data_IF_946949375842
#
_entry.id   IF_946949375842
#
_cell.length_a   1.000
_cell.length_b   1.000
_cell.length_c   1.000
_cell.angle_alpha   90.00
_cell.angle_beta   90.00
_cell.angle_gamma   90.00
#
_symmetry.space_group_name_H-M   'P 1'
#
loop_
_entity.id
_entity.type
_entity.pdbx_description
1 polymer ?
#
# COMPACT_ATOMS: atom_id res chain seq x y z
N UNK A 1 6.13 6.83 0.86
CA UNK A 1 7.66 7.15 1.08
C UNK A 1 8.29 6.04 0.10
N UNK A 2 9.59 6.39 -0.18
CA UNK A 2 9.79 5.67 -0.97
C UNK A 2 11.95 5.35 -0.79
N UNK A 3 12.21 4.13 -0.51
CA UNK A 3 13.79 4.15 -0.45
C UNK A 3 14.35 3.55 -1.53
N UNK A 4 16.05 4.07 -1.99
CA UNK A 4 16.52 3.65 -3.56
C UNK A 4 17.34 3.20 -2.90
N UNK A 5 18.00 1.65 -3.08
CA UNK A 5 19.14 0.68 -2.71
C UNK A 5 20.51 1.70 -2.58
N UNK A 6 20.82 1.77 -1.72
CA UNK A 6 22.64 2.18 -1.38
C UNK A 6 22.01 3.70 -0.51
N UNK A 7 21.23 4.12 -0.86
CA UNK A 7 21.01 5.51 0.44
C UNK A 7 20.77 5.23 1.37
N UNK A 8 21.06 6.66 2.07
CA UNK A 8 20.89 6.58 3.26
C UNK A 8 19.99 7.52 3.56
N UNK A 9 19.01 7.24 4.87
CA UNK A 9 18.11 8.10 5.05
C UNK A 9 17.70 7.94 6.26
N UNK A 10 17.23 9.57 6.76
CA UNK A 10 17.05 10.23 8.39
C UNK A 10 15.91 9.71 8.80
N UNK A 11 15.60 8.99 9.72
CA UNK A 11 14.16 8.55 10.55
C UNK A 11 14.15 8.95 11.73
N UNK A 12 13.52 9.56 12.10
CA UNK A 12 13.10 10.31 13.34
C UNK A 12 11.81 10.08 14.07
N UNK A 13 12.10 9.08 15.42
CA UNK A 13 11.01 8.17 15.66
C UNK A 13 10.62 8.66 16.88
N UNK A 14 9.67 8.91 17.71
CA UNK A 14 9.31 9.11 19.29
C UNK A 14 8.02 8.17 20.19
N UNK A 15 7.88 7.76 21.16
CA UNK A 15 6.70 6.86 21.57
C UNK A 15 6.69 5.93 21.33
N UNK A 16 8.05 5.23 21.09
CA UNK A 16 8.13 3.87 21.41
C UNK A 16 8.91 3.53 22.76
N UNK A 17 7.80 2.30 23.28
CA UNK A 17 7.88 1.83 24.75
C UNK A 17 8.20 0.53 25.03
N UNK A 18 7.55 -0.05 25.12
CA UNK A 18 7.61 -1.79 24.91
C UNK A 18 7.73 -2.33 23.67
N UNK A 19 6.87 -2.03 22.54
CA UNK A 19 6.47 -2.51 21.75
C UNK A 19 8.11 -2.30 20.53
N UNK A 20 7.64 -3.96 20.02
CA UNK A 20 9.17 -3.97 18.51
C UNK A 20 8.24 -2.29 17.56
N UNK A 21 9.03 -1.74 16.85
CA UNK A 21 8.59 -1.19 15.81
C UNK A 21 9.94 -0.78 14.80
N UNK A 22 9.26 -1.01 13.65
CA UNK A 22 10.40 -1.17 12.61
C UNK A 22 9.88 -0.69 10.96
N UNK A 23 10.55 -0.41 10.05
CA UNK A 23 10.28 -0.18 9.05
C UNK A 23 10.41 -1.88 8.35
N UNK A 24 9.67 -1.81 6.98
CA UNK A 24 9.96 -2.56 5.79
C UNK A 24 9.63 -1.95 4.76
N UNK A 25 10.81 -2.59 3.92
CA UNK A 25 11.11 -1.82 2.35
C UNK A 25 10.83 -2.88 1.66
N UNK A 26 9.87 -2.79 0.28
CA UNK A 26 9.60 -3.71 -0.65
C UNK A 26 8.78 -3.16 -2.09
N UNK A 27 9.23 -3.63 -2.78
CA UNK A 27 8.37 -3.75 -3.76
C UNK A 27 8.26 -5.08 -4.45
N UNK A 28 6.57 -4.60 -4.88
CA UNK A 28 5.66 -6.04 -4.97
C UNK A 28 6.39 -6.56 -6.65
N UNK A 29 5.82 -5.17 -7.33
CA UNK A 29 6.45 -5.58 -8.82
C UNK A 29 7.46 -5.91 -9.30
N UNK A 30 9.24 -5.78 -8.96
CA UNK A 30 10.25 -6.20 -9.48
C UNK A 30 10.26 -7.76 -8.50
N UNK A 31 9.43 -7.72 -7.39
CA UNK A 31 9.65 -9.39 -6.41
C UNK A 31 10.89 -9.14 -5.87
N UNK A 32 11.48 -8.11 -5.69
CA UNK A 32 12.89 -8.16 -4.90
C UNK A 32 13.14 -8.64 -3.11
N UNK A 33 14.24 -8.64 -2.96
CA UNK A 33 13.93 -9.26 -1.32
C UNK A 33 13.41 -7.90 -0.50
N UNK A 34 12.23 -8.30 0.07
CA UNK A 34 12.41 -7.22 1.41
C UNK A 34 14.03 -7.08 2.71
N UNK A 35 13.58 -5.81 2.75
CA UNK A 35 14.42 -5.85 3.95
C UNK A 35 14.20 -5.38 5.20
N UNK A 36 14.16 -5.27 6.31
CA UNK A 36 13.52 -4.67 7.63
C UNK A 36 14.10 -3.71 8.42
N UNK A 37 14.15 -2.76 8.94
CA UNK A 37 15.23 -1.92 9.62
C UNK A 37 14.47 -1.94 11.11
N UNK A 38 15.13 -2.29 12.75
CA UNK A 38 14.38 -2.35 13.84
C UNK A 38 14.76 -0.57 13.96
N UNK A 39 13.96 0.33 14.70
CA UNK A 39 13.56 2.12 14.61
C UNK A 39 13.81 1.74 16.11
N UNK A 40 14.06 2.53 16.78
CA UNK A 40 14.47 2.92 18.09
C UNK A 40 14.00 4.66 18.17
N UNK A 41 13.51 4.89 19.45
CA UNK A 41 13.38 6.80 19.71
C UNK A 41 14.23 7.69 19.52
N UNK A 42 14.03 8.65 18.88
CA UNK A 42 15.38 9.84 18.32
C UNK A 42 15.86 9.24 16.55
N UNK A 43 17.04 10.20 16.29
CA UNK A 43 17.40 9.44 14.92
C UNK A 43 18.08 8.32 14.67
N UNK A 44 17.19 7.57 13.51
CA UNK A 44 17.83 6.19 13.39
C UNK A 44 18.88 6.82 11.88
N UNK A 45 19.65 6.20 11.45
CA UNK A 45 20.43 6.32 10.19
C UNK A 45 20.30 4.85 9.59
N UNK A 46 19.73 4.92 8.43
CA UNK A 46 19.32 3.64 7.36
C UNK A 46 19.97 3.94 5.97
N UNK A 47 20.74 2.75 6.25
CA UNK A 47 21.37 2.29 4.52
C UNK A 47 20.30 1.42 4.16
N UNK A 48 19.53 1.92 2.76
CA UNK A 48 19.08 0.99 2.19
C UNK A 48 19.23 -0.40 1.62
N UNK A 49 19.04 -1.08 1.39
CA UNK A 49 19.82 -2.48 0.96
C UNK A 49 19.04 -3.12 -0.14
N UNK A 50 17.76 -2.70 0.04
CA UNK A 50 16.52 -2.80 -1.04
C UNK A 50 15.85 -1.54 -1.71
N UNK A 51 15.57 -1.21 -2.61
CA UNK A 51 14.58 -0.02 -2.82
C UNK A 51 13.16 -0.51 -3.15
N UNK A 52 12.02 0.13 -2.71
CA UNK A 52 10.46 0.16 -2.56
C UNK A 52 9.94 1.42 -1.93
N UNK A 53 8.42 0.84 -1.69
CA UNK A 53 8.14 1.60 -0.40
C UNK A 53 8.12 1.63 0.55
N UNK A 54 8.13 2.07 1.89
CA UNK A 54 8.34 1.89 3.10
C UNK A 54 7.17 1.89 3.69
N UNK A 55 7.12 0.84 4.52
CA UNK A 55 6.19 0.34 5.44
C UNK A 55 6.61 0.48 7.06
N UNK A 56 5.47 1.26 7.52
CA UNK A 56 5.80 0.74 9.42
C UNK A 56 5.29 -0.50 9.53
N UNK A 57 6.30 -1.23 10.56
CA UNK A 57 5.85 -2.51 11.18
C UNK A 57 5.66 -2.16 12.58
N UNK A 58 4.55 -2.28 13.35
CA UNK A 58 4.09 -1.89 14.68
C UNK A 58 3.44 -2.89 15.17
N UNK A 59 3.43 -3.97 16.03
CA UNK A 59 3.06 -4.93 16.68
C UNK A 59 2.69 -4.84 18.12
N UNK A 60 1.84 -4.52 18.57
CA UNK A 60 1.62 -4.78 19.96
C UNK A 60 0.23 -6.04 20.45
N UNK A 61 0.48 -6.38 21.58
CA UNK A 61 -0.34 -7.94 21.65
C UNK A 61 -1.70 -6.54 22.14
N UNK A 62 -2.00 -5.51 23.03
CA UNK A 62 -3.13 -5.07 22.84
C UNK A 62 -3.29 -3.74 21.75
N UNK A 63 -3.62 -4.08 20.97
CA UNK A 63 -3.68 -2.46 20.18
C UNK A 63 -4.27 -1.38 20.42
N UNK A 64 -5.49 -1.56 20.98
CA UNK A 64 -6.37 -0.42 21.64
C UNK A 64 -5.31 0.37 22.47
N UNK A 65 -4.79 0.05 23.96
CA UNK A 65 -3.59 0.70 24.20
C UNK A 65 -2.25 0.26 24.10
N UNK A 66 -2.12 0.51 22.88
CA UNK A 66 -1.00 0.65 22.51
C UNK A 66 -0.41 2.19 21.80
N UNK A 67 0.92 2.79 22.45
CA UNK A 67 1.43 3.74 22.51
C UNK A 67 1.06 4.31 21.17
N UNK A 68 0.80 5.49 20.67
CA UNK A 68 0.88 6.30 19.21
C UNK A 68 2.59 6.63 19.27
N UNK A 69 2.67 6.05 18.05
CA UNK A 69 4.52 6.40 17.46
C UNK A 69 4.10 7.41 16.34
N UNK A 70 5.04 8.44 16.80
CA UNK A 70 5.44 9.07 16.05
C UNK A 70 6.75 8.80 14.86
N UNK A 71 6.52 8.80 13.86
CA UNK A 71 7.60 8.36 12.69
C UNK A 71 7.89 9.54 11.63
N UNK A 72 9.11 10.43 11.67
CA UNK A 72 8.65 11.17 10.78
C UNK A 72 10.32 10.91 9.71
N UNK A 73 10.15 11.12 8.39
CA UNK A 73 11.12 10.83 7.00
C UNK A 73 11.82 12.15 6.75
N UNK A 74 12.90 12.60 7.16
CA UNK A 74 13.40 13.34 6.75
C UNK A 74 13.91 13.59 5.46
N UNK A 75 15.15 13.03 4.76
CA UNK A 75 15.33 12.91 3.40
C UNK A 75 14.49 11.63 2.14
N UNK A 76 13.20 11.26 2.73
CA UNK A 76 12.57 10.42 2.13
C UNK A 76 12.22 10.98 1.09
N UNK A 77 12.02 10.67 -0.53
CA UNK A 77 10.65 10.98 -1.22
C UNK A 77 9.73 10.19 -0.94
N UNK A 78 8.26 11.16 -1.14
CA UNK A 78 7.20 10.86 -0.96
C UNK A 78 6.31 11.02 -2.31
N UNK A 79 6.23 9.72 -2.66
CA UNK A 79 5.36 9.06 -3.91
C UNK A 79 3.93 9.46 -3.85
N UNK A 80 3.70 9.40 -2.98
CA UNK A 80 2.34 9.69 -2.37
C UNK A 80 1.45 8.47 -2.36
N UNK A 81 0.32 9.12 -1.96
CA UNK A 81 -1.21 7.49 -1.50
C UNK A 81 -2.22 8.31 -1.80
N UNK A 82 -3.51 7.66 -2.16
CA UNK A 82 -4.61 8.22 -1.78
C UNK A 82 -5.39 6.95 -1.08
N UNK A 83 -6.48 8.17 -0.21
CA UNK A 83 -7.40 7.28 0.28
C UNK A 83 -8.87 7.54 0.34
N UNK A 84 -9.56 6.93 0.15
CA UNK A 84 -10.95 6.83 -0.27
C UNK A 84 -12.21 7.46 0.48
N UNK A 85 -11.47 7.76 2.16
CA UNK A 85 -12.21 8.31 3.01
C UNK A 85 -11.91 10.13 2.73
N UNK A 86 -10.91 10.51 2.56
CA UNK A 86 -10.41 11.52 2.98
C UNK A 86 -9.88 12.40 1.50
N UNK A 87 -9.76 11.75 0.20
CA UNK A 87 -9.57 12.21 -0.58
C UNK A 87 -10.83 11.85 -1.75
N UNK A 88 -10.54 12.58 -2.90
CA UNK A 88 -11.37 12.86 -4.26
C UNK A 88 -10.52 12.91 -5.80
N UNK A 89 -11.63 12.56 -6.33
CA UNK A 89 -10.55 12.25 -7.88
C UNK A 89 -9.97 13.62 -8.57
N UNK A 90 -9.80 14.91 -8.28
CA UNK A 90 -9.20 15.98 -8.24
C UNK A 90 -7.69 15.84 -7.55
N UNK A 91 -7.94 15.70 -6.45
CA UNK A 91 -6.53 15.03 -5.43
C UNK A 91 -5.98 13.61 -5.99
N UNK A 92 -6.44 12.83 -6.85
CA UNK A 92 -6.10 11.82 -7.27
C UNK A 92 -5.38 12.03 -8.79
N UNK A 93 -5.66 13.14 -9.55
CA UNK A 93 -5.21 14.03 -10.88
C UNK A 93 -4.30 14.62 -10.43
N UNK A 94 -4.30 15.26 -9.34
CA UNK A 94 -3.14 16.24 -9.35
C UNK A 94 -2.00 15.47 -8.41
N UNK A 95 -2.29 13.93 -7.61
CA UNK A 95 -1.06 12.92 -7.40
C UNK A 95 -0.59 12.85 -8.55
N UNK A 96 -1.42 12.71 -9.65
CA UNK A 96 -0.59 12.06 -10.65
C UNK A 96 0.47 12.85 -11.60
N UNK A 97 -0.28 14.14 -12.03
CA UNK A 97 0.08 15.52 -12.68
C UNK A 97 1.70 15.21 -13.29
N UNK A 98 2.69 15.23 -11.61
CA UNK A 98 3.67 14.99 -11.89
C UNK A 98 4.48 14.35 -12.37
N UNK A 99 4.13 12.66 -12.29
CA UNK A 99 4.45 11.30 -12.19
C UNK A 99 4.98 11.29 -13.73
N UNK A 100 5.56 10.96 -13.88
CA UNK A 100 6.08 9.75 -15.71
C UNK A 100 5.24 8.94 -16.18
N UNK A 101 5.09 8.92 -17.12
CA UNK A 101 4.68 7.36 -17.27
C UNK A 101 4.90 6.32 -17.86
N UNK A 102 6.61 5.78 -16.98
CA UNK A 102 7.27 4.99 -17.26
C UNK A 102 7.53 4.82 -15.65
N UNK A 103 6.92 5.59 -15.08
CA UNK A 103 7.14 5.31 -13.40
C UNK A 103 6.59 4.18 -13.06
N UNK A 104 7.96 3.02 -12.89
CA UNK A 104 7.17 1.67 -11.99
C UNK A 104 7.27 1.58 -10.12
N UNK A 105 7.50 3.03 -9.58
CA UNK A 105 7.43 2.77 -8.10
C UNK A 105 6.04 2.81 -7.64
N UNK A 106 5.36 2.16 -6.85
CA UNK A 106 4.33 1.85 -6.38
C UNK A 106 3.30 3.13 -5.54
N UNK A 107 2.40 3.33 -6.34
CA UNK A 107 1.58 4.30 -5.49
C UNK A 107 0.59 2.84 -4.47
N UNK A 108 -0.04 3.69 -3.16
CA UNK A 108 -0.53 2.94 -2.94
C UNK A 108 -2.04 3.81 -2.66
N UNK A 109 -3.10 2.83 -2.74
CA UNK A 109 -4.42 3.59 -2.54
C UNK A 109 -5.52 2.49 -2.05
N UNK A 110 -6.17 3.36 -1.04
CA UNK A 110 -6.83 2.60 0.25
C UNK A 110 -8.13 2.74 0.26
N UNK A 111 -9.26 1.85 0.72
CA UNK A 111 -10.56 2.04 1.32
C UNK A 111 -10.48 1.56 2.77
N UNK A 112 -12.05 1.18 3.07
CA UNK A 112 -12.24 0.83 4.47
C UNK A 112 -11.80 -0.89 4.43
N UNK A 113 -12.08 -1.37 3.38
CA UNK A 113 -11.11 -2.62 3.24
C UNK A 113 -10.79 -3.47 2.42
N UNK A 114 -10.17 -2.55 1.20
CA UNK A 114 -9.54 -2.51 0.13
C UNK A 114 -8.43 -2.40 -0.01
N UNK A 115 -6.90 -2.73 0.12
CA UNK A 115 -5.52 -1.89 -0.68
C UNK A 115 -4.97 -2.22 -1.69
N UNK A 116 -4.50 -1.42 -2.62
CA UNK A 116 -4.27 -1.33 -4.02
C UNK A 116 -2.45 -0.93 -4.02
N UNK A 117 -1.68 -2.02 -4.45
CA UNK A 117 -0.52 -1.31 -5.14
C UNK A 117 -0.12 -1.17 -6.36
N UNK A 118 -0.18 -0.80 -7.25
CA UNK A 118 -0.21 -0.47 -8.55
C UNK A 118 1.11 0.08 -8.67
N UNK A 119 1.60 0.23 -10.39
CA UNK A 119 2.73 0.92 -10.61
C UNK A 119 1.88 2.34 -10.80
N UNK A 120 3.06 3.56 -10.43
CA UNK A 120 2.19 4.88 -11.37
C UNK A 120 1.63 4.56 -12.76
N UNK A 121 2.92 3.83 -13.67
CA UNK A 121 2.57 3.50 -15.03
C UNK A 121 1.44 2.98 -15.60
N UNK A 122 1.14 1.81 -14.44
CA UNK A 122 -0.47 1.34 -15.16
C UNK A 122 -1.42 2.22 -14.16
N UNK A 123 -1.43 3.14 -13.31
CA UNK A 123 -2.46 4.39 -12.65
C UNK A 123 -2.62 4.90 -13.67
N UNK A 124 -1.62 5.28 -14.73
CA UNK A 124 -1.80 6.39 -15.59
C UNK A 124 -1.81 5.90 -16.69
N UNK A 125 -1.96 4.73 -17.18
CA UNK A 125 -2.60 4.47 -18.16
C UNK A 125 -4.12 3.77 -18.04
N UNK A 126 -4.50 2.91 -16.80
CA UNK A 126 -5.44 2.32 -16.67
C UNK A 126 -6.70 3.06 -16.45
N UNK A 127 -6.05 3.69 -15.03
CA UNK A 127 -6.65 4.77 -13.91
C UNK A 127 -6.83 6.54 -14.08
N UNK A 128 -6.33 6.62 -14.97
CA UNK A 128 -5.59 8.21 -14.76
C UNK A 128 -6.51 8.87 -14.16
N UNK A 129 -7.91 9.24 -13.75
CA UNK A 129 -9.09 10.37 -13.50
C UNK A 129 -10.13 9.77 -12.24
N UNK A 130 -10.44 8.80 -12.72
CA UNK A 130 -11.79 8.35 -11.62
C UNK A 130 -11.28 6.70 -10.66
N UNK A 131 -10.41 6.84 -9.82
CA UNK A 131 -9.69 6.34 -8.47
C UNK A 131 -11.05 5.82 -7.62
N UNK A 132 -11.83 7.01 -7.59
CA UNK A 132 -12.56 6.64 -6.83
C UNK A 132 -14.12 5.56 -6.96
N UNK A 133 -14.58 5.30 -8.19
CA UNK A 133 -15.18 4.46 -8.60
C UNK A 133 -14.91 3.27 -9.05
N UNK A 134 -13.44 3.09 -9.24
CA UNK A 134 -12.29 1.27 -8.93
C UNK A 134 -12.36 0.98 -7.59
N UNK A 135 -12.00 2.02 -6.30
CA UNK A 135 -12.01 1.78 -5.41
C UNK A 135 -13.09 1.12 -4.45
N UNK A 136 -14.83 1.99 -5.15
CA UNK A 136 -15.74 1.12 -4.49
C UNK A 136 -16.12 -0.17 -5.49
N UNK A 137 -15.64 -0.15 -6.32
CA UNK A 137 -15.62 -1.61 -6.89
C UNK A 137 -15.10 -2.42 -5.89
N UNK A 138 -13.73 -2.54 -5.69
CA UNK A 138 -13.07 -3.17 -4.76
C UNK A 138 -13.54 -3.66 -3.68
N UNK A 139 -14.44 -2.25 -2.57
CA UNK A 139 -14.96 -2.16 -1.46
C UNK A 139 -16.36 -3.49 -1.57
N UNK A 140 -16.90 -2.95 -2.97
CA UNK A 140 -18.02 -3.76 -2.83
C UNK A 140 -18.16 -5.36 -3.35
N UNK A 141 -16.84 -5.67 -3.80
CA UNK A 141 -16.07 -7.28 -3.49
C UNK A 141 -15.28 -7.39 -2.13
N UNK A 142 -15.52 -6.89 -1.72
CA UNK A 142 -14.74 -6.85 -0.36
C UNK A 142 -16.11 -7.00 0.63
N UNK A 143 -16.75 -6.82 0.53
CA UNK A 143 -18.29 -6.56 1.03
C UNK A 143 -19.08 -7.49 0.76
N UNK A 144 -19.15 -8.59 -0.60
CA UNK A 144 -19.80 -9.60 -0.74
C UNK A 144 -19.13 -10.66 -0.40
N UNK A 145 -17.61 -10.44 -0.26
CA UNK A 145 -16.91 -11.61 0.43
C UNK A 145 -16.96 -11.91 2.06
N UNK A 146 -16.97 -10.72 2.41
CA UNK A 146 -17.40 -10.72 3.75
C UNK A 146 -19.01 -11.14 4.43
N UNK A 147 -19.48 -10.94 3.61
CA UNK A 147 -21.19 -11.30 3.70
C UNK A 147 -21.00 -12.95 3.40
N UNK A 148 -20.81 -13.46 2.65
CA UNK A 148 -20.65 -14.66 2.12
C UNK A 148 -20.44 -15.70 3.14
N UNK A 149 -18.91 -14.97 4.18
CA UNK A 149 -18.18 -15.61 4.91
C UNK A 149 -19.09 -15.23 6.18
N UNK A 150 -19.97 -14.36 6.73
CA UNK A 150 -20.85 -14.27 7.77
C UNK A 150 -19.76 -13.55 8.35
N UNK A 151 -18.96 -12.93 8.17
CA UNK A 151 -18.30 -12.09 9.26
C UNK A 151 -18.87 -11.09 9.97
N UNK A 152 -20.05 -10.50 9.60
CA UNK A 152 -21.08 -9.34 10.22
C UNK A 152 -21.50 -10.38 11.63
N UNK A 153 -22.31 -11.05 11.02
CA UNK A 153 -23.24 -12.38 11.16
C UNK A 153 -22.80 -12.56 12.41
N UNK A 154 -21.24 -13.09 12.51
CA UNK A 154 -21.22 -13.87 13.60
C UNK A 154 -20.10 -12.79 14.92
N UNK A 155 -20.18 -11.60 13.96
CA UNK A 155 -19.63 -10.30 14.82
C UNK A 155 -17.73 -10.24 14.59
N UNK A 156 -17.43 -11.30 13.79
CA UNK A 156 -16.08 -10.97 13.74
C UNK A 156 -16.01 -10.06 12.44
N UNK A 157 -15.61 -8.52 12.68
CA UNK A 157 -15.24 -7.06 12.27
C UNK A 157 -13.76 -7.38 12.64
N UNK A 158 -13.06 -7.72 10.93
CA UNK A 158 -11.45 -7.06 11.08
C UNK A 158 -11.38 -5.91 10.53
N UNK A 159 -10.57 -5.06 10.91
CA UNK A 159 -10.25 -3.68 10.13
C UNK A 159 -8.75 -3.76 9.02
N UNK A 160 -8.83 -5.36 8.65
CA UNK A 160 -7.47 -5.69 8.03
C UNK A 160 -8.27 -5.65 6.56
N UNK A 161 -7.26 -4.35 5.79
CA UNK A 161 -7.34 -4.37 4.15
C UNK A 161 -7.05 -5.87 3.38
N UNK A 162 -7.92 -6.06 2.53
CA UNK A 162 -7.41 -7.30 1.97
C UNK A 162 -6.01 -6.34 0.69
N UNK A 163 -4.78 -6.71 0.57
CA UNK A 163 -3.94 -6.11 -0.54
C UNK A 163 -3.84 -6.97 -1.90
N UNK A 164 -4.15 -6.25 -2.71
CA UNK A 164 -4.22 -6.43 -4.27
C UNK A 164 -2.93 -5.85 -5.06
N UNK A 165 -1.78 -6.93 -5.37
CA UNK A 165 -0.86 -5.61 -6.13
C UNK A 165 -0.29 -6.45 -6.87
N UNK A 166 0.38 -5.62 -8.04
CA UNK A 166 1.01 -6.52 -9.53
C UNK A 166 2.44 -6.69 -9.29
N UNK A 167 2.78 -7.68 -10.10
CA UNK A 167 3.78 -8.41 -10.59
C UNK A 167 4.82 -8.02 -10.99
N UNK A 168 5.29 -8.15 -11.88
CA UNK A 168 6.20 -8.45 -13.10
C UNK A 168 6.51 -9.96 -13.65
N UNK A 169 5.15 -10.63 -14.34
CA UNK A 169 5.16 -11.88 -14.50
C UNK A 169 4.33 -12.90 -13.68
N UNK A 170 3.99 -13.51 -14.43
CA UNK A 170 2.82 -14.54 -13.34
C UNK A 170 1.83 -15.08 -13.53
N UNK A 171 0.90 -15.71 -12.54
CA UNK A 171 -0.45 -15.53 -12.83
C UNK A 171 -1.39 -14.60 -11.74
N UNK A 172 -2.83 -14.26 -12.26
CA UNK A 172 -3.85 -14.24 -11.27
C UNK A 172 -3.62 -15.21 -9.94
N UNK A 173 -3.18 -14.56 -8.85
CA UNK A 173 -3.40 -15.35 -7.35
C UNK A 173 -3.70 -14.79 -6.44
N UNK A 174 -3.09 -15.93 -5.13
CA UNK A 174 -3.38 -15.24 -3.37
C UNK A 174 -2.23 -16.05 -2.92
N UNK A 175 -2.12 -14.58 -2.13
CA UNK A 175 -0.96 -15.41 -0.99
C UNK A 175 -0.74 -15.12 0.11
N UNK A 176 -0.21 -15.02 1.13
CA UNK A 176 0.41 -14.38 2.58
C UNK A 176 -0.50 -13.67 2.51
N UNK A 177 0.24 -12.67 1.46
CA UNK A 177 0.57 -10.93 1.86
C UNK A 177 -0.93 -10.48 1.11
N UNK A 178 -1.68 -11.35 -0.01
CA UNK A 178 -2.54 -10.32 -0.62
C UNK A 178 -2.97 -11.52 -2.06
N UNK A 179 -4.02 -10.90 -2.37
CA UNK A 179 -4.02 -10.97 -4.46
C UNK A 179 -3.29 -10.13 -4.92
N UNK A 180 -2.64 -10.76 -5.89
CA UNK A 180 -1.98 -10.24 -6.81
C UNK A 180 -1.73 -10.71 -8.64
N UNK A 181 -1.71 -9.79 -9.47
CA UNK A 181 -1.71 -10.23 -10.33
C UNK A 181 -0.98 -9.59 -11.38
N UNK A 182 -0.40 -10.32 -12.53
CA UNK A 182 0.52 -9.77 -13.91
C UNK A 182 0.13 -8.39 -13.99
N UNK A 183 1.69 -7.67 -14.48
CA UNK A 183 1.27 -6.00 -14.98
C UNK A 183 -0.11 -6.26 -16.48
N UNK A 184 0.69 -7.36 -16.85
CA UNK A 184 -0.35 -6.75 -18.39
C UNK A 184 -1.79 -7.49 -18.03
N UNK A 185 -1.97 -7.98 -17.24
CA UNK A 185 -3.46 -8.32 -16.66
C UNK A 185 -4.34 -7.21 -16.00
N UNK A 186 -3.73 -6.41 -15.49
CA UNK A 186 -4.35 -4.85 -14.85
C UNK A 186 -5.13 -3.99 -15.64
N UNK A 187 -5.19 -3.81 -16.73
CA UNK A 187 -5.93 -3.48 -17.41
C UNK A 187 -7.82 -3.61 -17.56
N UNK A 188 -8.42 -5.25 -16.83
CA UNK A 188 -9.50 -5.79 -16.63
C UNK A 188 -9.46 -5.13 -15.21
N UNK A 189 -8.68 -4.81 -13.90
CA UNK A 189 -9.42 -4.62 -12.75
C UNK A 189 -8.45 -3.56 -12.25
N UNK A 190 -8.06 -2.63 -13.30
CA UNK A 190 -7.63 -1.21 -12.83
C UNK A 190 -8.84 -0.37 -13.56
N UNK A 191 -9.38 -0.45 -14.39
CA UNK A 191 -10.53 -0.22 -15.35
C UNK A 191 -11.83 0.44 -14.73
N UNK A 192 -12.00 1.49 -14.30
CA UNK A 192 -13.38 2.09 -13.58
C UNK A 192 -14.86 1.58 -14.21
N UNK A 193 -14.33 1.95 -15.65
CA UNK A 193 -15.37 1.86 -16.39
C UNK A 193 -16.22 0.38 -16.52
N UNK A 194 -14.86 -0.21 -16.54
CA UNK A 194 -14.94 -2.07 -17.42
C UNK A 194 -14.14 -2.71 -16.57
N UNK A 195 -14.74 -2.80 -14.93
CA UNK A 195 -14.57 -3.43 -14.01
C UNK A 195 -14.77 -4.65 -14.10
N UNK A 196 -13.82 -5.99 -14.39
CA UNK A 196 -14.21 -7.24 -14.45
C UNK A 196 -13.95 -8.13 -13.39
N UNK A 197 -14.02 -8.06 -12.12
CA UNK A 197 -13.49 -9.10 -11.27
C UNK A 197 -14.50 -10.26 -11.26
N UNK A 198 -13.94 -11.18 -11.38
CA UNK A 198 -15.14 -12.23 -12.26
C UNK A 198 -14.52 -13.48 -10.70
#
# INVERSE_FOLDING_TARGET
VYFESGQMYLVAVSGIEDDAVGLKVKNWYTNESTSTYSLRNGLNYITATTEGNVFINYYADDYAKAPNVKVHFINAPVIGYWDAETMDNADWEKLLADKSADDDRIIITQSEHAQLAFPISAWKTYCPTDVKTLMEHYQNVQWALRDMMGLEKYGYQTKNRQLFYAVDGGFMAAGEEGAYCDYADLGGIMNANSFDFW
#
